data_IF_553246166021
#
_entry.id   IF_553246166021
#
_cell.length_a   1.000
_cell.length_b   1.000
_cell.length_c   1.000
_cell.angle_alpha   90.00
_cell.angle_beta   90.00
_cell.angle_gamma   90.00
#
_symmetry.space_group_name_H-M   'P 1'
#
loop_
_entity.id
_entity.type
_entity.pdbx_description
1 polymer ?
#
# COMPACT_ATOMS: atom_id res chain seq x y z
N UNK A 1 49.64 -0.54 -3.15
CA UNK A 1 48.41 -1.26 -3.42
C UNK A 1 47.49 -0.84 -2.61
N UNK A 2 47.54 -0.18 -1.45
CA UNK A 2 46.64 0.50 -0.43
C UNK A 2 46.45 2.25 -1.11
N UNK A 3 46.54 2.60 -2.54
CA UNK A 3 46.13 3.36 -2.67
C UNK A 3 45.09 3.45 -3.71
N UNK A 4 44.69 2.33 -3.94
CA UNK A 4 43.26 2.08 -5.11
C UNK A 4 42.24 1.53 -4.43
N UNK A 5 42.34 0.59 -3.39
CA UNK A 5 41.59 0.53 -2.50
C UNK A 5 40.46 0.81 -2.22
N UNK A 6 40.31 2.43 -2.00
CA UNK A 6 39.41 3.38 -1.43
C UNK A 6 38.47 3.46 -2.91
N UNK A 7 38.75 3.96 -4.02
CA UNK A 7 37.92 4.29 -5.50
C UNK A 7 37.38 2.97 -5.30
N UNK A 8 37.86 1.35 -5.59
CA UNK A 8 37.17 0.24 -5.68
C UNK A 8 35.84 0.36 -4.70
N UNK A 9 36.21 0.08 -3.92
CA UNK A 9 35.24 -0.02 -2.50
C UNK A 9 34.10 1.14 -2.57
N UNK A 10 34.24 2.74 -3.07
CA UNK A 10 33.41 3.56 -3.16
C UNK A 10 32.51 3.16 -4.66
N UNK A 11 33.06 2.39 -5.75
CA UNK A 11 32.53 2.24 -6.93
C UNK A 11 31.28 0.80 -6.74
N UNK A 12 32.09 -0.12 -5.81
CA UNK A 12 31.33 -1.21 -5.29
C UNK A 12 29.75 -0.85 -4.11
N UNK A 13 30.37 0.14 -3.35
CA UNK A 13 29.11 0.29 -1.78
C UNK A 13 28.43 1.00 -3.18
N UNK A 14 28.18 2.46 -4.00
CA UNK A 14 27.39 2.80 -4.86
C UNK A 14 26.68 1.71 -6.13
N UNK A 15 27.37 0.82 -6.35
CA UNK A 15 26.72 -0.29 -7.15
C UNK A 15 25.63 -1.35 -6.21
N UNK A 16 26.20 -1.48 -4.98
CA UNK A 16 25.14 -2.35 -4.42
C UNK A 16 24.19 -1.09 -3.33
N UNK A 17 24.05 -0.10 -3.55
CA UNK A 17 23.37 0.78 -3.34
C UNK A 17 22.20 0.86 -4.06
N UNK A 18 22.57 1.34 -5.49
CA UNK A 18 21.79 0.97 -6.97
C UNK A 18 21.31 -0.09 -6.98
N UNK A 19 21.78 -1.83 -6.94
CA UNK A 19 21.30 -2.70 -7.49
C UNK A 19 20.02 -2.62 -6.26
N UNK A 20 19.78 -2.50 -5.08
CA UNK A 20 19.11 -2.60 -4.02
C UNK A 20 17.91 -1.97 -3.87
N UNK A 21 18.01 -0.55 -4.34
CA UNK A 21 17.36 0.17 -4.57
C UNK A 21 16.58 0.87 -5.75
N UNK A 22 16.83 0.42 -6.95
CA UNK A 22 16.47 0.69 -8.54
C UNK A 22 15.80 -0.67 -9.43
N UNK A 23 14.16 -0.67 -9.22
CA UNK A 23 13.68 -1.83 -9.49
C UNK A 23 13.37 -1.99 -11.05
N UNK A 24 14.27 -1.31 -11.32
CA UNK A 24 14.13 -1.45 -13.00
C UNK A 24 15.73 -1.46 -14.24
N UNK A 25 16.31 -2.07 -13.03
CA UNK A 25 17.95 -2.37 -14.40
C UNK A 25 17.50 -3.92 -15.22
N UNK A 26 17.57 -3.10 -16.47
CA UNK A 26 17.77 -4.31 -17.53
C UNK A 26 18.65 -5.39 -16.96
N UNK A 27 19.34 -5.60 -16.87
CA UNK A 27 20.81 -6.67 -16.62
C UNK A 27 20.28 -7.18 -15.23
N UNK A 28 19.03 -6.91 -14.30
CA UNK A 28 18.60 -7.75 -13.32
C UNK A 28 17.54 -8.82 -13.64
N UNK A 29 16.66 -8.45 -14.87
CA UNK A 29 15.56 -8.94 -15.24
C UNK A 29 15.96 -10.61 -15.30
N UNK A 30 17.43 -10.90 -15.31
CA UNK A 30 18.20 -11.96 -15.75
C UNK A 30 18.14 -12.80 -14.52
N UNK A 31 17.85 -12.50 -12.90
CA UNK A 31 17.73 -12.85 -11.94
C UNK A 31 16.78 -12.91 -11.25
N UNK A 32 15.64 -13.69 -10.61
CA UNK A 32 14.39 -14.18 -10.56
C UNK A 32 14.24 -13.12 -8.99
N UNK A 33 14.97 -12.90 -8.28
CA UNK A 33 14.74 -11.64 -7.09
C UNK A 33 13.97 -10.25 -7.34
N UNK A 34 12.50 -10.69 -7.91
CA UNK A 34 11.71 -9.74 -8.02
C UNK A 34 11.19 -9.13 -6.48
N UNK A 35 11.71 -8.59 -5.45
CA UNK A 35 11.31 -7.84 -4.36
C UNK A 35 11.29 -6.58 -4.74
N UNK A 36 9.90 -6.55 -5.08
CA UNK A 36 9.06 -4.67 -5.02
C UNK A 36 8.24 -4.72 -3.55
N UNK A 37 8.91 -4.55 -2.65
CA UNK A 37 8.49 -3.75 -1.77
C UNK A 37 8.39 -1.89 -2.27
N UNK A 38 6.88 -1.78 -1.84
CA UNK A 38 6.50 -0.09 -2.65
C UNK A 38 7.33 0.48 -1.60
N UNK A 39 8.08 1.05 -1.17
CA UNK A 39 8.88 1.35 -0.12
C UNK A 39 8.34 2.91 -0.05
N UNK A 40 7.55 3.49 0.98
CA UNK A 40 7.08 4.85 1.28
C UNK A 40 7.62 5.54 0.72
N UNK A 41 6.81 6.52 0.07
CA UNK A 41 7.35 8.02 -0.25
C UNK A 41 8.07 8.66 0.96
N UNK A 42 7.88 8.65 1.99
CA UNK A 42 7.49 9.44 3.59
C UNK A 42 8.90 9.31 4.10
N UNK A 43 10.23 8.54 3.87
CA UNK A 43 11.44 8.37 4.41
C UNK A 43 12.54 9.16 3.49
N UNK A 44 12.78 10.25 3.94
CA UNK A 44 13.79 11.42 3.39
C UNK A 44 15.16 10.47 3.10
N UNK A 45 15.47 9.47 3.91
CA UNK A 45 16.63 8.89 3.81
C UNK A 45 16.61 7.83 3.01
N UNK A 46 15.62 7.14 2.86
CA UNK A 46 15.33 5.83 1.49
C UNK A 46 14.97 6.78 0.55
N UNK A 47 14.88 7.93 0.39
CA UNK A 47 14.32 9.23 -1.03
C UNK A 47 16.03 9.47 -1.25
N UNK A 48 16.60 9.70 -0.17
CA UNK A 48 18.36 10.06 -0.62
C UNK A 48 19.29 8.47 -0.96
N UNK A 49 18.83 7.78 -0.47
CA UNK A 49 19.82 6.19 -0.65
C UNK A 49 19.36 5.91 -2.61
N UNK A 50 17.59 5.92 -2.37
CA UNK A 50 17.40 5.78 -4.05
C UNK A 50 17.82 6.43 -5.17
N UNK A 51 17.97 7.95 -4.73
CA UNK A 51 18.13 8.66 -6.15
C UNK A 51 19.02 9.57 -5.85
N UNK A 52 20.07 9.74 -4.67
CA UNK A 52 21.68 10.46 -5.14
C UNK A 52 22.79 9.84 -4.45
N UNK A 53 22.63 8.67 -3.55
CA UNK A 53 23.11 8.12 -2.80
C UNK A 53 24.91 7.54 -3.63
N UNK A 54 24.28 6.60 -4.51
CA UNK A 54 25.35 6.06 -5.79
C UNK A 54 25.99 6.90 -6.36
N UNK A 55 25.43 7.91 -6.55
CA UNK A 55 26.28 9.27 -7.74
C UNK A 55 26.76 9.92 -6.89
N UNK A 56 26.58 10.09 -5.92
CA UNK A 56 27.74 10.65 -5.03
C UNK A 56 28.71 9.77 -4.78
N UNK A 57 28.51 8.79 -4.46
CA UNK A 57 29.95 7.65 -3.78
C UNK A 57 30.46 7.75 -5.37
N UNK A 58 29.76 7.73 -6.50
CA UNK A 58 30.90 6.97 -7.52
C UNK A 58 31.30 8.63 -7.82
N UNK A 59 30.61 9.73 -7.42
CA UNK A 59 32.10 11.02 -7.99
C UNK A 59 32.72 11.11 -7.27
N UNK A 60 32.66 10.41 -5.80
CA UNK A 60 34.19 10.57 -5.17
C UNK A 60 35.17 9.07 -5.64
N UNK A 61 34.83 8.22 -5.85
CA UNK A 61 35.19 7.32 -6.85
C UNK A 61 36.53 8.07 -7.67
N UNK A 62 35.52 8.54 -9.08
CA UNK A 62 36.11 8.99 -10.01
C UNK A 62 37.09 10.56 -9.65
N UNK A 63 36.81 10.85 -9.12
CA UNK A 63 37.76 12.46 -8.30
C UNK A 63 39.11 11.76 -7.56
N UNK A 64 38.53 10.21 -6.60
CA UNK A 64 39.95 9.20 -6.15
C UNK A 64 40.78 9.24 -7.71
N UNK A 65 40.11 8.43 -8.11
CA UNK A 65 40.77 7.55 -9.65
C UNK A 65 41.36 8.66 -10.27
N UNK A 66 40.86 9.88 -10.96
CA UNK A 66 41.09 11.40 -11.63
C UNK A 66 42.69 11.72 -10.94
N UNK A 67 43.00 11.65 -9.41
CA UNK A 67 43.79 12.48 -8.56
C UNK A 67 45.13 11.19 -8.55
N UNK A 68 44.93 9.99 -8.41
CA UNK A 68 45.62 9.02 -9.04
C UNK A 68 46.59 8.98 -10.03
N UNK A 69 45.83 9.23 -11.43
CA UNK A 69 46.20 9.45 -12.55
C UNK A 69 47.10 10.65 -12.97
N UNK A 70 46.90 11.77 -12.27
CA UNK A 70 47.75 12.42 -12.05
C UNK A 70 49.20 12.54 -11.51
N UNK A 71 48.88 11.57 -9.97
CA UNK A 71 49.82 11.56 -9.05
C UNK A 71 50.90 10.09 -9.96
N UNK A 72 50.36 9.27 -10.82
CA UNK A 72 50.64 8.29 -11.63
C UNK A 72 51.92 8.65 -13.21
N UNK A 73 51.32 10.12 -13.05
CA UNK A 73 51.85 10.69 -14.52
C UNK A 73 51.40 10.86 -16.19
N UNK A 74 49.84 10.17 -15.44
CA UNK A 74 49.03 10.60 -16.70
C UNK A 74 48.60 12.03 -17.08
N UNK A 75 48.39 12.42 -18.27
CA UNK A 75 48.06 13.92 -19.07
C UNK A 75 47.32 13.77 -18.03
N UNK A 76 46.92 15.21 -17.75
CA UNK A 76 46.22 16.19 -17.09
C UNK A 76 44.59 15.81 -17.55
N UNK A 77 44.67 15.92 -19.05
CA UNK A 77 43.90 15.70 -20.11
C UNK A 77 42.79 14.50 -19.88
N UNK A 78 43.39 13.07 -19.49
CA UNK A 78 42.85 12.01 -19.13
C UNK A 78 41.81 11.90 -17.78
N UNK A 79 42.30 12.76 -17.02
CA UNK A 79 41.55 12.85 -15.53
C UNK A 79 40.81 13.72 -15.53
N UNK A 80 40.44 15.31 -16.43
CA UNK A 80 39.45 15.96 -16.88
C UNK A 80 38.55 15.51 -17.57
N UNK A 81 38.83 14.52 -18.88
CA UNK A 81 37.74 13.83 -19.58
C UNK A 81 37.37 12.73 -18.25
N UNK A 82 37.94 12.22 -17.76
CA UNK A 82 37.35 10.85 -16.74
C UNK A 82 36.13 12.06 -15.93
N UNK A 83 36.37 12.93 -15.59
CA UNK A 83 35.64 13.84 -14.07
C UNK A 83 34.41 14.43 -15.30
N UNK A 84 34.48 15.09 -16.62
CA UNK A 84 33.76 15.53 -17.11
C UNK A 84 32.93 14.30 -17.98
N UNK A 85 32.55 12.99 -17.28
CA UNK A 85 31.50 11.67 -17.90
C UNK A 85 30.40 12.09 -17.30
N UNK A 86 30.15 12.18 -16.01
CA UNK A 86 29.21 12.32 -15.53
C UNK A 86 28.33 13.66 -16.03
N UNK A 87 28.78 14.94 -16.45
CA UNK A 87 28.01 16.12 -16.73
C UNK A 87 27.58 15.95 -18.06
N UNK A 88 28.35 15.32 -19.18
CA UNK A 88 28.35 14.69 -20.53
C UNK A 88 27.18 13.77 -20.43
N UNK A 89 27.02 12.69 -19.59
CA UNK A 89 25.86 11.78 -19.61
C UNK A 89 24.66 12.81 -19.28
N UNK A 90 24.24 13.30 -18.31
CA UNK A 90 23.79 14.02 -17.88
C UNK A 90 23.07 15.43 -19.02
N UNK A 91 23.99 15.82 -19.78
CA UNK A 91 23.71 16.43 -21.18
C UNK A 91 22.89 15.72 -21.88
N UNK A 92 23.74 14.99 -22.08
CA UNK A 92 23.00 13.86 -23.06
C UNK A 92 21.58 13.62 -22.95
N UNK A 93 21.41 13.25 -21.66
CA UNK A 93 20.38 12.80 -21.26
C UNK A 93 19.05 14.11 -21.43
N UNK A 94 19.14 14.58 -20.66
CA UNK A 94 18.30 16.37 -20.98
C UNK A 94 18.40 16.49 -22.58
N UNK A 95 19.20 15.76 -23.33
CA UNK A 95 18.55 16.16 -24.84
C UNK A 95 18.09 15.19 -25.26
N UNK A 96 17.78 13.98 -24.46
CA UNK A 96 16.72 13.05 -25.40
C UNK A 96 17.45 12.13 -26.10
N UNK A 97 18.91 12.53 -26.72
CA UNK A 97 19.75 11.65 -26.94
C UNK A 97 20.13 10.37 -26.69
N UNK A 98 19.94 10.22 -24.57
CA UNK A 98 19.88 8.90 -24.15
C UNK A 98 18.30 9.05 -23.78
N UNK A 99 17.81 7.76 -23.75
CA UNK A 99 16.65 7.39 -22.93
C UNK A 99 17.00 6.87 -21.67
N UNK A 100 16.55 6.97 -20.74
CA UNK A 100 16.21 6.86 -19.69
C UNK A 100 17.71 7.88 -18.32
N UNK A 101 17.44 7.28 -17.10
CA UNK A 101 18.56 8.68 -16.43
C UNK A 101 19.78 7.92 -15.87
N UNK A 102 20.17 6.74 -16.29
CA UNK A 102 20.98 5.55 -15.83
C UNK A 102 20.97 4.31 -16.07
N UNK A 103 21.62 3.75 -17.38
CA UNK A 103 21.35 2.34 -17.34
C UNK A 103 22.34 1.23 -18.34
N UNK A 104 23.21 2.21 -18.97
CA UNK A 104 24.32 1.35 -19.41
C UNK A 104 25.68 1.94 -20.09
N UNK A 105 25.33 2.82 -20.56
CA UNK A 105 26.50 3.70 -20.49
C UNK A 105 27.99 4.10 -19.48
N UNK A 106 27.08 4.40 -18.46
CA UNK A 106 27.83 4.58 -16.88
C UNK A 106 28.28 3.49 -16.88
N UNK A 107 27.62 2.01 -16.65
CA UNK A 107 28.31 0.94 -16.37
C UNK A 107 29.54 0.80 -17.72
N UNK A 108 29.30 1.08 -19.15
CA UNK A 108 30.11 0.36 -19.82
C UNK A 108 31.64 1.59 -19.64
N UNK A 109 31.01 2.94 -18.76
CA UNK A 109 32.55 3.76 -18.59
C UNK A 109 33.20 3.15 -17.98
N UNK A 110 32.27 2.82 -16.60
CA UNK A 110 33.22 2.10 -15.31
C UNK A 110 33.86 0.66 -15.72
N UNK A 111 33.36 -0.16 -16.76
CA UNK A 111 33.96 -1.40 -16.98
C UNK A 111 35.51 -0.97 -18.01
N UNK A 112 35.42 0.12 -18.78
CA UNK A 112 36.05 0.58 -19.42
C UNK A 112 37.50 1.35 -18.69
N UNK A 113 36.89 2.30 -17.49
CA UNK A 113 37.84 2.86 -16.74
C UNK A 113 38.33 1.80 -16.10
N UNK A 114 37.91 0.65 -14.98
CA UNK A 114 38.46 -0.59 -14.90
C UNK A 114 39.45 -1.42 -15.42
N UNK A 115 39.11 -1.81 -16.60
CA UNK A 115 39.96 -1.86 -17.53
C UNK A 115 41.38 -2.27 -17.88
N UNK A 116 40.95 -0.47 -18.11
CA UNK A 116 42.36 0.55 -18.81
C UNK A 116 43.41 0.50 -17.71
N UNK A 117 43.00 0.70 -16.08
CA UNK A 117 43.62 0.41 -15.01
C UNK A 117 44.24 -0.46 -14.82
N UNK A 118 42.99 -2.04 -14.83
CA UNK A 118 43.76 -3.43 -14.67
C UNK A 118 44.73 -3.66 -15.54
N UNK A 119 44.04 -3.47 -16.80
CA UNK A 119 45.49 -4.00 -18.10
C UNK A 119 46.39 -3.34 -17.74
N UNK A 120 46.83 -1.85 -17.78
CA UNK A 120 47.76 -1.10 -17.83
C UNK A 120 49.12 -1.47 -16.75
N UNK A 121 48.32 -2.00 -15.31
CA UNK A 121 49.29 -3.08 -14.58
C UNK A 121 49.30 -4.16 -14.59
N UNK A 122 48.51 -4.96 -15.93
CA UNK A 122 48.40 -6.69 -15.66
C UNK A 122 49.34 -6.53 -16.78
N UNK A 123 50.07 -6.16 -17.73
CA UNK A 123 51.13 -6.07 -18.59
C UNK A 123 52.59 -6.57 -18.30
N UNK A 124 52.85 -6.49 -17.08
CA UNK A 124 53.99 -7.15 -16.62
C UNK A 124 54.17 -8.68 -15.40
N UNK A 125 53.33 -9.58 -16.12
CA UNK A 125 53.41 -11.00 -15.63
C UNK A 125 53.07 -11.82 -16.36
N UNK A 126 53.78 -12.38 -16.59
CA UNK A 126 54.26 -13.85 -17.73
C UNK A 126 53.26 -14.91 -17.37
N UNK A 127 52.13 -15.11 -16.93
CA UNK A 127 51.10 -16.22 -16.71
C UNK A 127 50.09 -16.20 -17.21
N UNK A 128 49.85 -17.47 -18.30
CA UNK A 128 48.45 -17.55 -19.15
C UNK A 128 47.22 -18.04 -18.35
N UNK A 129 47.05 -17.99 -17.38
CA UNK A 129 45.54 -18.78 -16.48
C UNK A 129 44.83 -17.56 -16.93
N UNK A 130 45.87 -16.07 -16.40
CA UNK A 130 44.67 -14.87 -16.09
C UNK A 130 44.77 -14.37 -18.04
N UNK A 131 44.75 -15.12 -19.10
CA UNK A 131 44.33 -14.93 -20.16
C UNK A 131 43.20 -15.22 -20.31
N UNK A 132 42.95 -16.99 -19.96
CA UNK A 132 41.76 -17.37 -19.46
C UNK A 132 40.51 -16.86 -19.20
N UNK A 133 40.72 -15.81 -18.01
CA UNK A 133 39.82 -15.24 -17.19
C UNK A 133 39.67 -13.83 -18.01
N UNK A 134 40.63 -13.02 -18.96
CA UNK A 134 40.02 -12.08 -19.29
C UNK A 134 39.54 -12.73 -20.62
N UNK A 135 39.63 -13.53 -21.36
CA UNK A 135 38.73 -13.62 -22.91
C UNK A 135 37.58 -14.74 -21.69
N UNK A 136 37.20 -14.82 -21.05
CA UNK A 136 35.77 -15.17 -20.26
C UNK A 136 35.09 -14.28 -19.87
N UNK A 137 35.68 -12.88 -19.34
CA UNK A 137 35.30 -11.42 -19.08
C UNK A 137 35.07 -11.23 -20.10
N UNK A 138 35.92 -10.85 -21.34
CA UNK A 138 35.22 -10.50 -22.76
C UNK A 138 33.87 -11.44 -23.40
N UNK A 139 34.01 -12.60 -23.53
CA UNK A 139 33.14 -13.28 -23.76
C UNK A 139 31.46 -13.43 -23.28
N UNK A 140 31.76 -13.37 -21.63
CA UNK A 140 30.66 -12.76 -20.65
C UNK A 140 30.12 -11.48 -20.93
N UNK A 141 30.96 -10.33 -21.69
CA UNK A 141 30.68 -8.98 -21.80
C UNK A 141 29.67 -8.88 -23.02
N UNK A 142 30.55 -10.18 -24.39
CA UNK A 142 30.06 -9.93 -26.04
C UNK A 142 28.47 -10.45 -25.56
N UNK A 143 28.13 -11.42 -24.66
CA UNK A 143 26.93 -11.97 -24.58
C UNK A 143 26.44 -11.14 -24.12
N UNK A 144 26.48 -10.40 -23.11
CA UNK A 144 25.40 -9.07 -22.19
C UNK A 144 25.64 -8.18 -23.47
N UNK A 145 26.27 -7.83 -24.04
CA UNK A 145 25.84 -7.04 -25.37
C UNK A 145 24.95 -7.66 -26.54
N UNK A 146 24.90 -8.92 -26.81
CA UNK A 146 24.02 -9.85 -27.81
C UNK A 146 22.99 -9.60 -26.67
N UNK A 147 22.62 -9.88 -25.74
CA UNK A 147 21.28 -9.72 -24.84
C UNK A 147 20.67 -8.92 -24.39
N UNK A 148 21.72 -7.41 -25.23
CA UNK A 148 21.52 -5.78 -25.57
C UNK A 148 20.81 -5.80 -26.25
N UNK A 149 21.11 -6.24 -27.81
CA UNK A 149 20.60 -6.18 -29.28
C UNK A 149 19.45 -6.37 -29.45
N UNK A 150 18.69 -7.51 -28.39
CA UNK A 150 17.59 -7.93 -28.72
C UNK A 150 16.77 -6.85 -28.67
N UNK A 151 15.74 -6.71 -29.96
CA UNK A 151 14.60 -5.25 -30.31
C UNK A 151 13.88 -5.09 -29.30
N UNK A 152 13.75 -3.78 -28.64
CA UNK A 152 12.65 -4.01 -27.88
C UNK A 152 11.53 -4.60 -27.27
N UNK A 153 11.36 -4.93 -26.48
CA UNK A 153 10.51 -5.85 -25.77
C UNK A 153 8.89 -5.50 -26.26
N UNK A 154 8.25 -6.27 -27.16
CA UNK A 154 7.52 -5.77 -28.23
C UNK A 154 6.31 -5.23 -27.36
N UNK A 155 6.64 -3.71 -28.21
CA UNK A 155 5.72 -2.62 -27.72
C UNK A 155 3.88 -3.57 -26.92
N UNK A 156 4.35 -3.08 -25.75
CA UNK A 156 3.18 -3.36 -24.34
C UNK A 156 1.40 -2.96 -25.47
N UNK A 157 1.34 -4.09 -25.77
CA UNK A 157 -0.30 -3.86 -26.22
C UNK A 157 -0.59 -2.93 -25.84
N UNK A 158 -1.43 -1.77 -25.99
CA UNK A 158 -2.41 -0.68 -25.60
C UNK A 158 -3.50 -1.59 -24.84
N UNK A 159 -3.73 -1.12 -23.89
CA UNK A 159 -4.69 -1.53 -23.02
C UNK A 159 -5.46 -1.20 -23.27
N UNK A 160 -6.48 -2.12 -23.74
CA UNK A 160 -8.42 -2.16 -24.35
C UNK A 160 -9.10 -1.57 -23.18
N UNK A 161 -9.65 -0.48 -22.93
CA UNK A 161 -10.69 -0.25 -22.13
C UNK A 161 -12.18 -0.70 -22.35
N UNK A 162 -12.92 -1.53 -21.60
CA UNK A 162 -13.96 -1.49 -21.85
C UNK A 162 -15.11 -0.84 -20.61
N UNK A 163 -16.07 0.20 -21.31
CA UNK A 163 -16.76 0.48 -20.36
C UNK A 163 -18.66 0.26 -20.08
N UNK A 164 -18.75 -0.27 -18.79
CA UNK A 164 -19.61 -0.88 -18.29
C UNK A 164 -20.53 -0.68 -17.32
N UNK A 165 -21.84 -0.70 -17.44
CA UNK A 165 -22.57 -0.66 -16.09
C UNK A 165 -23.25 -1.69 -15.29
N UNK A 166 -22.77 -1.44 -14.18
CA UNK A 166 -22.71 -2.42 -13.09
C UNK A 166 -23.86 -2.33 -12.37
N UNK A 167 -24.78 -3.40 -12.26
CA UNK A 167 -26.09 -3.35 -11.38
C UNK A 167 -25.79 -4.77 -10.07
N UNK A 168 -25.55 -3.76 -8.82
CA UNK A 168 -25.32 -5.41 -8.06
C UNK A 168 -26.78 -5.18 -6.95
N UNK A 169 -27.14 -6.38 -6.69
CA UNK A 169 -28.53 -6.54 -5.99
C UNK A 169 -28.12 -6.59 -4.51
N UNK A 170 -28.80 -5.73 -4.06
CA UNK A 170 -28.64 -5.13 -2.32
C UNK A 170 -28.78 -6.25 -1.85
N UNK A 171 -27.54 -6.74 -0.63
CA UNK A 171 -27.55 -7.36 -0.03
C UNK A 171 -28.67 -7.25 1.23
N UNK A 172 -29.50 -8.62 1.34
CA UNK A 172 -30.57 -8.07 2.58
C UNK A 172 -29.55 -8.01 4.20
N UNK A 173 -29.99 -6.71 4.89
CA UNK A 173 -29.64 -6.46 6.11
C UNK A 173 -30.34 -8.23 7.03
N UNK A 174 -29.21 -8.28 7.63
CA UNK A 174 -29.69 -9.52 8.77
C UNK A 174 -30.40 -9.14 10.13
N UNK A 175 -31.09 -9.47 10.53
CA UNK A 175 -31.88 -8.75 11.73
C UNK A 175 -32.21 -9.71 12.88
N UNK A 176 -31.59 -9.56 14.01
CA UNK A 176 -31.96 -10.59 14.79
C UNK A 176 -32.73 -9.95 15.95
N UNK A 177 -33.68 -10.21 16.64
CA UNK A 177 -34.08 -9.09 17.89
C UNK A 177 -35.27 -10.41 18.73
N UNK A 178 -34.51 -10.46 19.89
CA UNK A 178 -35.75 -11.09 20.93
C UNK A 178 -36.91 -10.75 21.24
N UNK A 179 -38.14 -11.12 21.93
CA UNK A 179 -39.43 -10.68 21.84
C UNK A 179 -39.13 -9.74 23.43
N UNK A 180 -37.90 -10.12 23.94
CA UNK A 180 -38.02 -9.93 25.51
C UNK A 180 -37.43 -7.96 25.14
N UNK A 181 -36.86 -7.84 24.02
CA UNK A 181 -36.51 -6.51 24.04
C UNK A 181 -37.83 -5.38 23.58
N UNK A 182 -39.19 -6.07 22.85
CA UNK A 182 -40.05 -4.84 22.99
C UNK A 182 -40.85 -5.19 24.26
N UNK A 183 -40.89 -5.63 25.10
CA UNK A 183 -41.47 -5.42 26.80
C UNK A 183 -40.12 -4.29 27.29
N UNK A 184 -39.14 -4.39 27.04
CA UNK A 184 -38.01 -3.15 27.63
C UNK A 184 -38.27 -1.46 27.09
N UNK A 185 -38.47 -2.03 25.42
CA UNK A 185 -39.02 -0.51 24.70
C UNK A 185 -39.96 0.10 25.33
N UNK A 186 -40.93 -0.77 25.43
CA UNK A 186 -42.47 -0.09 26.24
C UNK A 186 -42.48 0.24 27.51
N UNK A 187 -41.36 -0.28 28.36
CA UNK A 187 -41.54 -0.16 29.67
C UNK A 187 -40.60 1.06 30.36
N UNK A 188 -40.01 1.82 29.52
CA UNK A 188 -39.42 2.72 29.73
C UNK A 188 -39.52 4.30 28.55
N UNK A 189 -40.30 5.18 29.15
CA UNK A 189 -40.47 6.56 28.32
C UNK A 189 -39.05 7.01 27.96
N UNK A 190 -38.03 7.09 28.24
CA UNK A 190 -36.74 7.02 28.29
C UNK A 190 -35.73 6.01 28.69
N UNK A 191 -35.58 5.65 27.36
CA UNK A 191 -34.28 4.55 27.33
C UNK A 191 -33.23 5.16 27.51
N UNK A 192 -32.36 4.59 28.50
CA UNK A 192 -30.98 4.81 28.56
C UNK A 192 -30.10 3.93 28.10
N UNK A 193 -28.98 4.13 27.47
CA UNK A 193 -27.94 3.05 26.86
C UNK A 193 -26.48 3.55 26.92
N UNK A 194 -25.60 2.80 26.40
CA UNK A 194 -23.97 3.23 26.39
C UNK A 194 -23.60 2.66 25.38
N UNK A 195 -22.82 3.12 24.64
CA UNK A 195 -21.90 2.26 23.88
C UNK A 195 -20.59 1.93 24.07
N UNK A 196 -20.75 0.81 23.79
CA UNK A 196 -19.23 0.21 24.46
C UNK A 196 -18.09 0.03 23.11
N UNK A 197 -16.89 0.37 23.56
CA UNK A 197 -15.69 -0.03 22.72
C UNK A 197 -15.52 -1.35 23.18
N UNK A 198 -15.41 -2.52 22.21
CA UNK A 198 -14.53 -3.68 22.47
C UNK A 198 -13.29 -3.31 22.95
N UNK A 199 -12.85 -4.07 24.01
CA UNK A 199 -11.49 -4.00 24.53
C UNK A 199 -10.45 -3.75 23.33
N UNK A 200 -9.54 -2.92 23.10
CA UNK A 200 -8.53 -2.88 22.55
C UNK A 200 -7.74 -3.38 22.84
N UNK A 201 -7.48 -4.80 21.83
CA UNK A 201 -6.28 -5.35 22.41
C UNK A 201 -5.35 -4.62 22.13
N UNK A 202 -4.14 -5.02 23.01
CA UNK A 202 -2.57 -4.01 23.13
C UNK A 202 -2.12 -4.00 21.57
N UNK A 203 -2.76 -4.09 20.41
CA UNK A 203 -2.32 -4.02 19.07
C UNK A 203 -3.47 -3.05 18.20
N UNK A 204 -3.82 -1.90 18.87
CA UNK A 204 -4.79 -1.41 17.81
C UNK A 204 -3.84 0.00 17.58
N UNK A 205 -3.30 0.55 16.26
CA UNK A 205 -2.40 1.89 16.32
C UNK A 205 -3.20 2.85 16.59
N UNK A 206 -2.30 4.24 17.38
CA UNK A 206 -3.24 5.41 17.22
C UNK A 206 -3.54 6.05 16.63
N UNK A 207 -3.58 5.98 15.17
CA UNK A 207 -4.61 6.43 14.04
C UNK A 207 -5.62 5.85 14.13
N UNK A 208 -6.05 4.26 14.60
CA UNK A 208 -7.19 3.43 14.70
C UNK A 208 -8.00 3.60 15.72
N UNK A 209 -7.37 4.16 16.86
CA UNK A 209 -7.75 4.64 18.03
C UNK A 209 -8.47 5.82 17.64
N UNK A 210 -8.20 7.15 16.93
CA UNK A 210 -8.52 8.32 16.80
C UNK A 210 -9.63 8.23 15.36
N UNK A 211 -9.42 7.18 14.23
CA UNK A 211 -10.89 6.48 13.36
C UNK A 211 -11.68 5.59 14.19
N UNK A 212 -11.61 5.43 15.21
CA UNK A 212 -12.64 4.32 15.80
C UNK A 212 -12.87 5.52 16.95
N UNK A 213 -12.70 6.54 17.61
CA UNK A 213 -13.20 7.59 18.54
C UNK A 213 -14.35 8.72 17.83
N UNK A 214 -13.69 8.80 16.90
CA UNK A 214 -14.62 9.42 15.67
C UNK A 214 -16.29 8.93 15.27
N UNK A 215 -15.48 7.51 14.54
CA UNK A 215 -17.00 6.78 14.85
C UNK A 215 -17.88 6.64 16.11
N UNK A 216 -17.53 6.12 17.03
CA UNK A 216 -18.50 5.80 18.04
C UNK A 216 -19.10 6.85 18.67
N UNK A 217 -18.55 8.55 18.22
CA UNK A 217 -18.98 9.56 18.38
C UNK A 217 -20.22 10.29 17.96
N UNK A 218 -19.86 9.57 16.58
CA UNK A 218 -20.93 9.90 15.48
C UNK A 218 -22.19 8.94 15.30
N UNK A 219 -22.32 7.77 17.02
CA UNK A 219 -23.22 6.71 16.61
C UNK A 219 -23.92 7.22 17.45
N UNK A 220 -23.10 8.00 18.76
CA UNK A 220 -23.92 8.83 19.68
C UNK A 220 -24.66 9.40 19.58
N UNK A 221 -23.78 10.76 18.83
CA UNK A 221 -24.75 11.69 18.45
C UNK A 221 -26.00 10.99 17.78
N UNK A 222 -25.99 10.21 16.97
CA UNK A 222 -27.25 9.92 15.90
C UNK A 222 -28.31 9.30 17.12
N UNK A 223 -28.32 8.06 17.87
CA UNK A 223 -28.78 8.10 19.31
C UNK A 223 -29.59 9.36 19.55
N UNK A 224 -28.43 10.22 20.48
CA UNK A 224 -28.83 11.41 21.34
C UNK A 224 -30.09 11.27 20.47
N UNK A 225 -29.66 12.52 19.20
CA UNK A 225 -31.11 12.85 18.19
C UNK A 225 -31.97 12.25 18.38
N UNK A 226 -31.77 11.07 18.12
CA UNK A 226 -33.24 10.49 18.23
C UNK A 226 -34.14 10.20 19.84
N UNK A 227 -33.44 10.94 20.88
CA UNK A 227 -34.22 11.31 22.21
C UNK A 227 -33.63 9.60 22.94
N UNK A 228 -32.70 9.10 22.54
CA UNK A 228 -32.03 8.09 23.81
C UNK A 228 -31.13 8.77 24.71
N UNK A 229 -31.22 9.04 25.69
CA UNK A 229 -30.49 8.79 27.21
C UNK A 229 -28.64 8.07 26.54
N UNK A 230 -28.10 9.04 26.13
CA UNK A 230 -26.56 8.10 25.92
C UNK A 230 -25.57 8.23 27.13
N UNK A 231 -25.01 7.81 27.68
CA UNK A 231 -24.49 7.69 28.90
C UNK A 231 -22.66 7.70 28.13
N UNK A 232 -21.80 8.14 29.09
CA UNK A 232 -20.35 8.42 28.93
C UNK A 232 -20.10 6.85 29.13
N UNK A 233 -19.50 6.65 27.38
CA UNK A 233 -18.26 4.88 27.77
C UNK A 233 -17.43 4.74 28.35
N UNK A 234 -16.95 6.54 29.12
CA UNK A 234 -15.10 6.10 29.36
C UNK A 234 -15.89 5.63 30.93
N UNK A 235 -16.49 6.75 31.10
CA UNK A 235 -16.94 6.11 32.74
C UNK A 235 -17.55 4.87 32.58
N UNK A 236 -18.00 4.69 31.94
CA UNK A 236 -18.91 3.23 32.15
C UNK A 236 -17.54 1.85 31.84
N UNK A 237 -16.54 2.22 31.42
CA UNK A 237 -15.65 1.35 31.37
C UNK A 237 -14.70 1.51 32.33
N UNK A 238 -14.39 2.66 33.35
CA UNK A 238 -13.76 2.82 34.82
C UNK A 238 -14.88 1.71 35.29
N UNK A 239 -16.22 1.87 35.19
CA UNK A 239 -16.84 1.19 36.12
C UNK A 239 -16.43 -0.32 36.16
N UNK A 240 -16.52 -0.80 34.52
CA UNK A 240 -16.26 -1.99 34.28
C UNK A 240 -15.15 -3.04 35.17
N UNK A 241 -13.86 -2.20 34.72
CA UNK A 241 -12.84 -2.14 35.40
C UNK A 241 -12.58 -2.39 36.96
N UNK A 242 -13.73 -1.66 37.72
CA UNK A 242 -13.27 -1.80 38.91
C UNK A 242 -14.44 -3.32 40.03
N UNK A 243 -15.56 -3.20 38.97
CA UNK A 243 -16.51 -4.34 39.48
C UNK A 243 -16.41 -6.04 38.57
N UNK A 244 -17.06 -6.46 39.19
CA UNK A 244 -17.38 -8.00 38.60
C UNK A 244 -18.14 -7.84 37.38
N UNK A 245 -17.70 -9.07 36.43
CA UNK A 245 -18.34 -8.75 34.81
C UNK A 245 -19.72 -9.28 35.35
N UNK A 246 -20.59 -8.94 35.79
CA UNK A 246 -22.15 -8.55 36.38
C UNK A 246 -22.80 -7.57 35.68
N UNK A 247 -23.49 -7.44 34.57
CA UNK A 247 -24.30 -6.12 34.21
C UNK A 247 -24.75 -5.61 34.91
N UNK A 248 -25.80 -6.70 35.82
CA UNK A 248 -26.51 -6.02 36.76
C UNK A 248 -26.13 -5.01 37.70
N UNK A 249 -25.40 -5.54 38.61
CA UNK A 249 -24.79 -4.60 39.23
C UNK A 249 -24.17 -3.22 38.49
N UNK A 250 -23.71 -3.17 37.29
CA UNK A 250 -23.48 -2.00 36.79
C UNK A 250 -24.42 -0.91 36.48
N UNK A 251 -25.67 -1.63 36.15
CA UNK A 251 -27.05 -0.86 35.74
C UNK A 251 -27.18 -0.03 36.68
N UNK A 252 -27.36 -0.47 38.16
CA UNK A 252 -27.92 0.05 39.67
C UNK A 252 -26.75 1.59 39.49
N UNK A 253 -25.26 1.25 39.24
CA UNK A 253 -24.55 2.48 39.39
C UNK A 253 -24.57 3.29 38.27
N UNK A 254 -25.16 2.91 36.98
CA UNK A 254 -24.45 4.07 35.68
C UNK A 254 -25.92 4.16 35.67
N UNK A 255 -27.06 3.54 35.84
CA UNK A 255 -28.30 3.61 34.98
C UNK A 255 -28.69 3.59 33.66
N UNK A 256 -28.48 2.33 33.24
CA UNK A 256 -28.21 2.18 32.14
C UNK A 256 -29.15 1.02 31.72
N UNK A 257 -29.90 0.99 31.08
CA UNK A 257 -31.15 0.08 30.37
C UNK A 257 -30.71 -0.76 29.90
N UNK A 258 -29.44 -0.23 28.23
CA UNK A 258 -29.08 -1.34 27.14
C UNK A 258 -27.87 -0.83 26.91
N UNK A 259 -27.33 -1.77 26.62
CA UNK A 259 -25.51 -1.46 26.06
C UNK A 259 -25.63 -1.92 24.83
N UNK A 260 -25.57 -1.07 23.53
CA UNK A 260 -24.96 -1.23 22.51
C UNK A 260 -23.42 -1.45 21.97
N UNK A 261 -23.07 -3.04 21.45
CA UNK A 261 -21.77 -2.70 21.35
C UNK A 261 -21.48 -3.13 19.81
N UNK A 262 -20.28 -2.42 19.17
CA UNK A 262 -19.91 -2.13 17.85
C UNK A 262 -19.17 -3.68 17.85
N UNK A 263 -19.59 -5.06 17.00
CA UNK A 263 -19.01 -5.95 17.07
C UNK A 263 -17.87 -6.04 16.22
N UNK A 264 -18.10 -5.95 14.62
CA UNK A 264 -17.51 -5.40 13.56
C UNK A 264 -17.79 -4.67 12.72
N UNK A 265 -16.82 -3.94 11.91
CA UNK A 265 -17.29 -3.25 10.74
C UNK A 265 -16.34 -3.39 9.65
N UNK A 266 -16.96 -3.62 8.47
CA UNK A 266 -15.17 -3.21 7.17
C UNK A 266 -15.75 -2.03 6.40
N UNK A 267 -15.09 -1.80 5.98
CA UNK A 267 -14.70 -0.59 4.70
C UNK A 267 -14.64 -1.45 3.52
N UNK A 268 -13.99 -2.35 3.29
CA UNK A 268 -13.57 -3.12 2.19
C UNK A 268 -14.41 -4.85 1.83
N UNK A 269 -15.65 -4.33 2.05
CA UNK A 269 -16.71 -6.10 1.78
C UNK A 269 -16.48 -5.85 0.30
N UNK A 270 -16.05 -7.11 -0.25
CA UNK A 270 -15.51 -7.56 -1.34
C UNK A 270 -17.07 -7.82 -1.66
N UNK A 271 -17.95 -7.23 -3.07
CA UNK A 271 -18.37 -7.46 -4.03
C UNK A 271 -17.95 -7.89 -5.30
N UNK A 272 -18.38 -9.11 -5.61
CA UNK A 272 -18.13 -9.99 -6.98
C UNK A 272 -18.59 -9.78 -7.56
N UNK A 273 -19.06 -9.39 -9.03
CA UNK A 273 -19.50 -9.19 -10.30
C UNK A 273 -19.29 -10.04 -11.51
N UNK A 274 -19.03 -10.78 -12.13
CA UNK A 274 -19.00 -10.67 -13.74
C UNK A 274 -19.69 -10.29 -14.77
N UNK A 275 -21.07 -10.07 -14.50
CA UNK A 275 -21.90 -9.11 -15.40
C UNK A 275 -22.13 -7.88 -15.15
N UNK A 276 -21.82 -7.62 -16.72
CA UNK A 276 -22.11 -5.95 -16.66
C UNK A 276 -23.55 -5.40 -17.98
N UNK A 277 -23.88 -4.41 -17.82
CA UNK A 277 -24.51 -3.88 -19.20
C UNK A 277 -23.70 -2.86 -19.75
N UNK A 278 -23.73 -3.24 -21.57
CA UNK A 278 -23.15 -2.37 -22.08
C UNK A 278 -23.58 -0.94 -22.12
N UNK A 279 -23.21 0.06 -23.90
CA UNK A 279 -24.04 1.21 -23.81
C UNK A 279 -24.75 1.13 -24.19
N UNK A 280 -25.45 -0.65 -25.07
CA UNK A 280 -26.42 -0.43 -25.57
C UNK A 280 -27.62 -1.12 -24.62
N UNK A 281 -26.75 -1.42 -23.11
CA UNK A 281 -28.01 -1.94 -22.21
C UNK A 281 -28.10 -3.75 -22.59
N UNK A 282 -27.10 -4.18 -23.35
CA UNK A 282 -27.07 -5.61 -23.73
C UNK A 282 -26.38 -6.39 -22.14
N UNK A 283 -26.58 -7.40 -22.01
CA UNK A 283 -25.73 -7.72 -20.29
C UNK A 283 -24.89 -8.77 -21.16
N UNK A 284 -23.53 -8.50 -20.80
CA UNK A 284 -22.26 -8.73 -21.03
C UNK A 284 -22.03 -9.41 -19.96
N UNK A 285 -20.67 -9.99 -20.21
CA UNK A 285 -19.62 -11.21 -18.82
C UNK A 285 -17.95 -10.82 -19.11
N UNK A 286 -17.85 -10.03 -18.30
CA UNK A 286 -16.41 -9.37 -18.53
C UNK A 286 -15.80 -10.51 -18.23
N UNK A 287 -14.63 -10.53 -18.71
CA UNK A 287 -13.02 -11.90 -19.08
C UNK A 287 -12.71 -12.29 -17.36
N UNK A 288 -13.47 -11.42 -16.52
CA UNK A 288 -12.80 -11.25 -15.26
C UNK A 288 -13.76 -11.24 -14.15
N UNK A 289 -13.40 -11.20 -13.13
CA UNK A 289 -14.32 -11.11 -11.70
C UNK A 289 -13.65 -9.29 -11.58
N UNK A 290 -15.09 -8.76 -11.18
CA UNK A 290 -14.83 -7.19 -11.20
C UNK A 290 -15.17 -7.03 -9.21
N UNK A 291 -14.19 -6.67 -8.57
CA UNK A 291 -14.57 -6.51 -6.93
C UNK A 291 -15.21 -5.20 -6.34
N UNK A 292 -15.81 -4.61 -6.57
CA UNK A 292 -16.84 -3.61 -5.79
C UNK A 292 -16.60 -3.27 -4.31
N UNK A 293 -16.01 -2.32 -3.67
CA UNK A 293 -15.55 -2.04 -2.31
C UNK A 293 -17.30 -1.52 -1.68
N UNK A 294 -17.95 -2.62 -0.79
CA UNK A 294 -18.97 -2.05 -0.31
C UNK A 294 -18.50 -2.21 1.55
N UNK A 295 -19.80 -1.90 2.38
CA UNK A 295 -19.43 -1.85 3.99
C UNK A 295 -20.25 -2.78 4.37
N UNK A 296 -19.97 -3.05 5.83
CA UNK A 296 -20.85 -4.05 6.81
C UNK A 296 -20.54 -3.48 8.26
N UNK A 297 -21.48 -3.32 8.56
CA UNK A 297 -21.33 -2.74 10.54
C UNK A 297 -22.14 -3.63 11.08
N UNK A 298 -21.85 -4.28 12.05
CA UNK A 298 -22.32 -5.40 13.14
C UNK A 298 -22.47 -4.40 14.51
N UNK A 299 -24.27 -4.81 15.13
CA UNK A 299 -24.58 -4.31 16.39
C UNK A 299 -24.83 -5.61 17.00
N UNK A 300 -24.53 -5.17 18.45
CA UNK A 300 -25.18 -6.40 19.14
C UNK A 300 -25.81 -5.36 20.11
N UNK A 301 -26.46 -5.94 21.01
CA UNK A 301 -27.91 -5.26 22.15
C UNK A 301 -28.01 -5.91 23.16
N UNK A 302 -27.33 -5.54 24.40
CA UNK A 302 -27.08 -6.00 25.70
C UNK A 302 -28.57 -5.77 26.84
N UNK A 303 -29.76 -6.27 26.83
CA UNK A 303 -30.34 -5.53 28.21
C UNK A 303 -29.11 -5.98 29.57
N UNK A 304 -29.06 -4.95 30.15
CA UNK A 304 -28.47 -4.56 31.63
C UNK A 304 -29.11 -5.22 32.34
N UNK A 305 -30.32 -5.41 32.73
CA UNK A 305 -31.01 -5.60 33.58
C UNK A 305 -31.39 -7.57 34.02
N UNK A 306 -31.44 -7.85 32.91
CA UNK A 306 -31.21 -9.39 32.14
C UNK A 306 -29.84 -10.33 32.34
N UNK A 307 -29.04 -9.24 31.79
CA UNK A 307 -27.54 -9.58 31.53
C UNK A 307 -27.34 -10.23 30.19
N UNK A 308 -28.40 -10.16 29.27
CA UNK A 308 -28.83 -10.98 28.09
C UNK A 308 -28.21 -10.30 27.00
N UNK A 309 -28.23 -10.92 25.54
CA UNK A 309 -28.26 -10.47 24.67
C UNK A 309 -29.88 -10.45 23.97
N UNK A 310 -30.38 -9.07 23.87
CA UNK A 310 -31.69 -8.89 23.29
C UNK A 310 -31.44 -9.02 21.68
N UNK A 311 -30.71 -8.38 20.93
CA UNK A 311 -30.71 -8.27 19.78
C UNK A 311 -29.68 -8.46 19.06
N UNK A 312 -28.91 -8.30 17.26
CA UNK A 312 -28.05 -8.42 16.54
C UNK A 312 -28.36 -8.06 15.38
N UNK A 313 -27.85 -7.01 15.08
CA UNK A 313 -27.93 -6.05 13.75
C UNK A 313 -26.90 -6.10 12.51
N UNK A 314 -26.83 -6.22 11.62
CA UNK A 314 -26.08 -6.58 10.65
C UNK A 314 -26.45 -5.83 9.43
N UNK A 315 -26.15 -4.24 9.47
CA UNK A 315 -26.11 -3.89 7.81
C UNK A 315 -25.25 -3.53 6.65
N UNK A 316 -25.43 -3.96 5.45
CA UNK A 316 -25.34 -3.94 4.66
C UNK A 316 -25.29 -2.53 3.65
N UNK A 317 -23.62 -2.04 3.43
CA UNK A 317 -23.77 -0.95 1.82
C UNK A 317 -23.66 -1.64 1.17
N UNK A 318 -24.17 -2.02 -0.43
CA UNK A 318 -24.27 -2.42 -1.52
C UNK A 318 -23.93 -1.39 -2.68
N UNK A 319 -22.73 -1.04 -3.04
CA UNK A 319 -22.50 -0.37 -3.61
C UNK A 319 -23.63 -0.53 -5.66
N UNK A 320 -23.30 0.27 -6.13
CA UNK A 320 -24.00 0.34 -7.37
C UNK A 320 -25.77 -0.49 -7.62
N UNK A 321 -26.48 -0.31 -6.76
CA UNK A 321 -28.12 -1.18 -6.82
C UNK A 321 -28.54 -0.34 -7.50
N UNK A 322 -28.25 0.84 -8.36
CA UNK A 322 -28.98 1.50 -9.37
C UNK A 322 -28.48 1.84 -10.37
N UNK A 323 -27.31 1.12 -10.76
CA UNK A 323 -26.48 1.06 -12.02
C UNK A 323 -25.51 2.01 -12.06
N UNK A 324 -24.16 2.09 -11.62
CA UNK A 324 -23.07 2.38 -11.86
C UNK A 324 -22.22 2.77 -13.16
N UNK A 325 -21.72 3.09 -13.79
CA UNK A 325 -20.77 3.21 -15.22
C UNK A 325 -19.77 2.71 -14.55
N UNK A 326 -18.63 2.20 -14.89
CA UNK A 326 -17.64 2.25 -14.81
C UNK A 326 -16.27 1.82 -16.15
N UNK A 327 -15.20 2.19 -16.52
CA UNK A 327 -14.25 1.98 -17.20
C UNK A 327 -13.76 0.89 -16.46
N UNK A 328 -13.34 -0.52 -17.49
CA UNK A 328 -12.16 -1.58 -16.74
C UNK A 328 -11.04 -2.02 -18.32
N UNK A 329 -10.67 -2.70 -17.33
CA UNK A 329 -9.81 -3.58 -18.65
C UNK A 329 -9.47 -5.08 -18.57
N UNK A 330 -10.30 -6.05 -19.64
CA UNK A 330 -10.03 -7.44 -19.71
C UNK A 330 -8.79 -7.79 -19.81
N UNK A 331 -7.66 -6.91 -19.85
CA UNK A 331 -6.03 -7.58 -20.32
C UNK A 331 -5.47 -7.85 -19.00
N UNK A 332 -4.93 -8.67 -18.94
CA UNK A 332 -4.26 -9.84 -17.90
C UNK A 332 -3.13 -9.10 -17.26
N UNK A 333 -1.90 -7.92 -18.07
CA UNK A 333 -1.74 -6.99 -17.49
C UNK A 333 -1.98 -5.76 -16.74
N UNK A 334 -3.14 -6.03 -16.35
CA UNK A 334 -3.89 -4.62 -15.68
C UNK A 334 -3.86 -4.67 -14.08
N UNK A 335 -2.51 -5.76 -13.64
CA UNK A 335 -2.78 -5.95 -12.11
C UNK A 335 -2.81 -5.37 -11.15
N UNK A 336 -3.48 -3.71 -11.42
CA UNK A 336 -4.38 -3.02 -10.67
C UNK A 336 -5.56 -3.33 -10.39
N UNK A 337 -5.85 -4.17 -8.94
CA UNK A 337 -7.06 -4.27 -8.71
C UNK A 337 -8.01 -2.79 -8.21
N UNK A 338 -8.79 -2.51 -9.14
CA UNK A 338 -9.56 -1.22 -8.97
C UNK A 338 -9.86 -1.33 -7.93
N UNK A 339 -9.65 -0.23 -7.10
CA UNK A 339 -10.22 0.16 -6.03
C UNK A 339 -10.48 1.32 -6.13
N UNK A 340 -12.25 1.54 -6.42
CA UNK A 340 -12.93 2.50 -6.37
C UNK A 340 -12.92 2.80 -4.93
N UNK A 341 -11.48 3.54 -4.33
CA UNK A 341 -11.78 3.58 -3.21
C UNK A 341 -12.65 5.42 -2.83
N UNK A 342 -13.85 5.36 -3.16
CA UNK A 342 -14.65 6.07 -2.39
C UNK A 342 -14.17 6.04 -0.97
N UNK A 343 -13.88 6.84 0.28
CA UNK A 343 -13.95 6.81 1.72
C UNK A 343 -15.19 6.07 1.68
N UNK A 344 -15.40 5.62 2.45
CA UNK A 344 -16.53 4.37 3.29
C UNK A 344 -17.63 5.74 3.45
N UNK A 345 -18.53 6.39 3.38
CA UNK A 345 -18.80 7.52 4.05
C UNK A 345 -19.17 7.50 5.40
N UNK A 346 -19.07 8.69 6.13
CA UNK A 346 -19.33 8.77 7.07
C UNK A 346 -21.43 8.21 7.38
N UNK A 347 -21.65 8.87 6.17
CA UNK A 347 -23.11 8.40 6.03
C UNK A 347 -23.28 7.05 6.00
N UNK A 348 -22.76 6.05 5.64
CA UNK A 348 -22.97 4.76 6.08
C UNK A 348 -23.58 3.96 7.61
N UNK A 349 -22.26 5.02 8.50
CA UNK A 349 -22.59 4.49 9.71
C UNK A 349 -23.91 5.88 10.09
N UNK A 350 -24.00 6.57 9.86
CA UNK A 350 -25.39 7.48 10.45
C UNK A 350 -26.39 6.33 9.65
N UNK A 351 -26.19 6.14 8.46
CA UNK A 351 -27.51 5.33 7.75
C UNK A 351 -27.91 3.94 8.89
N UNK A 352 -26.56 3.46 8.49
CA UNK A 352 -26.80 2.13 10.05
C UNK A 352 -27.38 1.99 11.02
N UNK A 353 -26.82 3.70 12.22
CA UNK A 353 -27.56 4.22 13.18
C UNK A 353 -29.24 4.67 13.20
N UNK A 354 -29.48 5.22 12.03
CA UNK A 354 -30.75 5.02 12.11
C UNK A 354 -31.52 4.08 11.27
N UNK A 355 -30.85 3.21 10.69
CA UNK A 355 -32.10 1.81 10.35
C UNK A 355 -31.73 1.18 12.14
N UNK A 356 -31.00 0.55 13.17
CA UNK A 356 -31.02 0.77 13.99
C UNK A 356 -32.26 1.27 14.67
N UNK A 357 -31.77 2.63 15.03
CA UNK A 357 -32.91 3.41 16.05
C UNK A 357 -34.20 3.23 15.64
N UNK A 358 -34.99 3.12 14.07
CA UNK A 358 -35.73 2.23 13.25
C UNK A 358 -35.93 1.46 14.02
N UNK A 359 -35.59 0.38 14.02
CA UNK A 359 -35.84 -0.41 14.50
C UNK A 359 -36.12 -0.77 15.77
N UNK A 360 -35.63 -0.15 16.78
CA UNK A 360 -35.24 0.09 18.30
C UNK A 360 -36.26 1.38 18.76
N UNK A 361 -37.52 1.83 17.48
CA UNK A 361 -39.14 2.51 17.98
C UNK A 361 -39.90 1.84 17.13
N UNK A 362 -39.87 1.12 16.52
CA UNK A 362 -40.89 0.01 16.01
C UNK A 362 -42.06 -0.33 17.39
N UNK A 363 -41.52 -0.77 18.04
CA UNK A 363 -42.00 -1.07 19.82
C UNK A 363 -42.55 -0.39 20.36
N UNK A 364 -42.02 1.29 20.44
CA UNK A 364 -42.57 2.09 21.20
C UNK A 364 -43.87 2.60 21.37
#
# INVERSE_FOLDING_TARGET
MKSMLLPTFLLLAGAIVYWLFRTNIYLLYLFPIQNSTPLSADNIYLYFLKNYFSDLVWCIALTQVALKLIEAGVPKFYSILLLSMPISSEILQATGLISGTFDWLDLLIYLAVFIYFFSKRYFSMKNFYKHIVGTISVLIFSLTIMACLFPDPPPRKPVVYTTGVFTIQQKKDEIFTKPQLSNILKSSKNLSMVLRVPNPGDKVTEEQKQANSVLYNLIEKEFAKAGFIVRDRLLFAKVLEQETKDYSKIGLITETDLILELLTYTTKQPYKITTFSDSQGSSQTAAREITFNGAMVEFKLISVKQNDMVGSYTFYYTPCTQGCTHRFSDSYSARRTWKVEKDIPKDFFVNSSRKLIKELKVDR
#
